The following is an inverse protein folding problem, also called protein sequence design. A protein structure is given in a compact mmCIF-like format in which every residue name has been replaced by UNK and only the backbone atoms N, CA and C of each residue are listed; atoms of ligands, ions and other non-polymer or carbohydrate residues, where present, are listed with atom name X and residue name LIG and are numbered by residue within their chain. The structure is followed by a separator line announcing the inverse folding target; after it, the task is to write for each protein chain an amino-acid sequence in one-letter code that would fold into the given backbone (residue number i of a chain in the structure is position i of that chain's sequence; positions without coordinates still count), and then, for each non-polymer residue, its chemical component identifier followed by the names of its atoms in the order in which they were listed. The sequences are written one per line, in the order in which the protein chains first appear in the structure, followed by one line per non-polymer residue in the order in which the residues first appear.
data_IF_913274419209
#
_entry.id   IF_913274419209
#
_cell.length_a   1.000
_cell.length_b   1.000
_cell.length_c   1.000
_cell.angle_alpha   90.00
_cell.angle_beta   90.00
_cell.angle_gamma   90.00
#
_symmetry.space_group_name_H-M   'P 1'
#
loop_
_entity.id
_entity.type
_entity.pdbx_description
1 polymer ?
#
# COMPACT_ATOMS: atom_id res chain seq x y z
N UNK A 1 27.31 -17.69 46.04
CA UNK A 1 26.03 -17.81 45.33
C UNK A 1 26.08 -16.89 44.12
N UNK A 2 26.19 -17.92 42.91
CA UNK A 2 25.85 -17.42 41.34
C UNK A 2 24.78 -17.01 41.36
N UNK A 3 24.76 -15.85 41.12
CA UNK A 3 23.95 -14.89 40.38
C UNK A 3 23.62 -15.06 38.79
N UNK A 4 22.67 -16.36 38.83
CA UNK A 4 22.10 -16.27 37.32
C UNK A 4 21.64 -15.27 36.46
N UNK A 5 22.31 -15.24 34.90
CA UNK A 5 21.62 -14.17 34.35
C UNK A 5 20.90 -15.08 33.28
N UNK A 6 19.79 -13.88 33.53
CA UNK A 6 18.54 -14.54 32.44
C UNK A 6 19.30 -14.38 30.82
N UNK A 7 18.76 -15.06 30.23
CA UNK A 7 18.45 -15.29 28.75
C UNK A 7 18.48 -14.26 27.97
N UNK A 8 19.07 -13.71 26.87
CA UNK A 8 18.69 -12.46 26.31
C UNK A 8 17.13 -12.72 26.16
N UNK A 9 16.36 -13.95 25.82
CA UNK A 9 14.78 -14.08 25.14
C UNK A 9 14.03 -13.63 26.30
N UNK A 10 14.76 -13.94 27.87
CA UNK A 10 14.06 -13.85 29.22
C UNK A 10 13.85 -12.82 29.28
N UNK A 11 15.02 -11.79 29.26
CA UNK A 11 14.98 -10.32 29.59
C UNK A 11 14.29 -9.57 28.90
N UNK A 12 14.03 -9.99 27.54
CA UNK A 12 13.37 -9.20 26.70
C UNK A 12 11.32 -9.40 26.87
N UNK A 13 11.33 -10.65 27.21
CA UNK A 13 9.83 -11.07 27.66
C UNK A 13 9.33 -10.16 28.96
N UNK A 14 10.68 -10.10 29.73
CA UNK A 14 10.30 -9.31 31.14
C UNK A 14 9.79 -8.04 31.03
N UNK A 15 10.83 -7.14 30.24
CA UNK A 15 10.32 -6.21 29.67
C UNK A 15 9.49 -5.83 28.79
N UNK A 16 8.89 -6.76 28.30
CA UNK A 16 7.55 -6.41 27.56
C UNK A 16 6.56 -6.58 28.56
N UNK A 17 6.35 -7.60 29.35
CA UNK A 17 5.68 -7.64 30.59
C UNK A 17 5.51 -6.19 31.66
N UNK A 18 6.77 -5.88 32.21
CA UNK A 18 6.73 -4.74 32.50
C UNK A 18 6.09 -3.26 32.03
N UNK A 19 6.45 -3.32 30.32
CA UNK A 19 5.60 -2.41 29.84
C UNK A 19 3.90 -1.98 29.57
N UNK A 20 3.98 -3.61 29.53
CA UNK A 20 2.08 -3.71 29.44
C UNK A 20 1.54 -3.15 30.75
N UNK A 21 2.34 -3.57 31.67
CA UNK A 21 1.92 -3.41 33.21
C UNK A 21 2.35 -1.91 33.36
N UNK A 22 2.78 -0.99 32.62
CA UNK A 22 3.51 0.28 33.29
C UNK A 22 3.80 0.68 33.95
N UNK A 23 5.24 -0.41 34.56
CA UNK A 23 6.09 -0.94 35.46
C UNK A 23 7.70 -0.56 34.74
N UNK A 24 7.35 0.23 33.89
CA UNK A 24 8.51 0.61 32.89
C UNK A 24 9.68 1.58 33.79
N UNK A 25 10.93 1.61 33.89
CA UNK A 25 11.64 2.66 34.86
C UNK A 25 11.27 3.69 33.86
N UNK A 26 10.83 4.75 34.90
CA UNK A 26 10.78 6.44 33.79
C UNK A 26 12.00 6.64 33.31
N UNK A 27 11.69 6.75 32.26
CA UNK A 27 12.87 7.20 30.88
C UNK A 27 13.31 9.04 31.60
N UNK A 28 14.25 8.96 32.94
CA UNK A 28 14.66 10.14 32.76
C UNK A 28 15.54 10.33 31.75
N UNK A 29 14.82 11.82 31.07
CA UNK A 29 15.43 12.34 29.68
C UNK A 29 16.90 13.19 30.22
N UNK A 30 17.73 12.82 29.66
CA UNK A 30 19.06 13.27 29.94
C UNK A 30 19.19 14.90 29.98
N UNK A 31 19.37 15.59 30.97
CA UNK A 31 19.79 16.70 31.05
C UNK A 31 20.77 17.50 30.49
N UNK A 32 21.26 18.32 29.63
CA UNK A 32 22.61 18.30 28.87
C UNK A 32 23.06 18.87 30.18
N UNK A 33 24.74 18.84 30.18
CA UNK A 33 25.04 19.85 30.98
C UNK A 33 25.90 21.46 30.19
N UNK A 34 26.24 22.38 31.11
CA UNK A 34 27.07 23.66 29.74
C UNK A 34 28.41 22.59 29.30
N UNK A 35 28.80 21.98 30.18
CA UNK A 35 30.23 21.15 29.75
C UNK A 35 29.84 20.18 28.67
N UNK A 36 29.16 19.25 28.31
CA UNK A 36 28.46 18.81 27.24
C UNK A 36 28.06 19.27 26.19
N UNK A 37 27.50 20.36 26.11
CA UNK A 37 27.20 21.05 25.11
C UNK A 37 28.44 21.75 24.63
N UNK A 38 29.47 22.72 25.11
CA UNK A 38 30.38 23.18 24.67
C UNK A 38 31.24 21.96 23.93
N UNK A 39 31.37 20.50 24.69
CA UNK A 39 32.06 19.81 23.92
C UNK A 39 31.64 19.22 22.69
N UNK A 40 30.36 19.07 22.45
CA UNK A 40 29.52 18.61 21.24
C UNK A 40 29.39 20.20 20.22
N UNK A 41 29.92 21.03 20.35
CA UNK A 41 29.91 22.35 19.72
C UNK A 41 31.09 22.43 19.19
N UNK A 42 32.00 22.06 19.94
CA UNK A 42 33.24 21.96 19.80
C UNK A 42 33.85 20.61 18.80
N UNK A 43 33.42 19.03 19.20
CA UNK A 43 33.81 18.18 18.51
C UNK A 43 33.02 17.75 17.18
N UNK A 44 31.82 17.95 17.32
CA UNK A 44 30.57 17.73 16.43
C UNK A 44 30.96 17.88 15.07
N UNK A 45 31.99 18.64 14.15
CA UNK A 45 31.55 19.07 13.18
C UNK A 45 32.60 18.09 12.70
N UNK A 46 33.58 17.40 13.16
CA UNK A 46 34.68 16.93 12.67
C UNK A 46 35.15 15.36 13.79
N UNK A 47 34.47 15.01 14.43
CA UNK A 47 34.09 13.79 14.53
C UNK A 47 32.88 12.74 14.51
N UNK A 48 33.12 11.00 14.57
CA UNK A 48 31.61 9.98 14.69
C UNK A 48 30.83 10.17 15.54
N UNK A 49 29.18 10.61 15.25
CA UNK A 49 28.31 10.88 16.47
C UNK A 49 28.70 9.55 17.18
N UNK A 50 28.88 8.40 16.58
CA UNK A 50 28.84 7.29 17.31
C UNK A 50 30.18 7.32 18.74
N UNK A 51 31.57 8.10 18.44
CA UNK A 51 32.60 8.41 19.37
C UNK A 51 32.31 9.31 20.81
N UNK A 52 31.17 10.12 20.26
CA UNK A 52 30.60 11.22 21.13
C UNK A 52 29.47 10.68 22.03
N UNK A 53 29.18 9.77 21.32
CA UNK A 53 27.47 9.11 21.95
C UNK A 53 28.09 7.92 22.97
N UNK A 54 29.34 7.36 22.57
CA UNK A 54 30.03 6.46 23.62
C UNK A 54 30.85 7.19 24.72
N UNK A 55 31.20 8.35 24.49
CA UNK A 55 31.81 9.20 25.45
C UNK A 55 30.97 9.85 26.61
N UNK A 56 29.64 10.25 25.90
CA UNK A 56 28.80 10.84 27.06
C UNK A 56 27.82 9.89 27.62
N UNK A 57 27.97 8.26 26.88
CA UNK A 57 26.89 7.51 27.57
C UNK A 57 25.73 7.52 26.98
N UNK A 58 25.42 8.10 25.96
CA UNK A 58 24.02 8.02 25.19
C UNK A 58 24.16 7.37 23.96
N UNK A 59 22.55 7.14 23.59
CA UNK A 59 22.33 6.93 22.16
C UNK A 59 22.84 8.23 21.00
N UNK A 60 23.72 7.92 19.93
CA UNK A 60 23.61 7.87 18.49
C UNK A 60 22.27 9.25 18.32
N UNK A 61 21.30 8.88 18.43
CA UNK A 61 19.91 9.59 18.57
C UNK A 61 19.56 10.66 18.97
N UNK A 62 20.09 10.38 20.68
CA UNK A 62 20.30 11.97 21.35
C UNK A 62 21.41 12.50 20.90
N UNK A 63 22.23 12.60 20.88
CA UNK A 63 23.28 13.02 20.36
C UNK A 63 22.73 13.90 18.87
N UNK A 64 22.52 13.50 17.88
CA UNK A 64 21.50 14.04 16.85
C UNK A 64 20.98 15.12 17.17
N UNK A 65 19.77 15.16 17.86
CA UNK A 65 18.38 15.30 18.68
C UNK A 65 19.13 16.98 19.06
N UNK A 66 20.29 16.57 19.87
CA UNK A 66 20.67 17.35 20.40
C UNK A 66 21.34 18.79 19.34
N UNK A 67 22.35 18.18 18.50
CA UNK A 67 23.25 18.61 17.91
C UNK A 67 22.05 19.99 16.91
N UNK A 68 20.67 19.32 16.50
CA UNK A 68 19.74 19.55 15.71
C UNK A 68 18.97 21.30 16.80
N UNK A 69 18.76 20.48 17.59
CA UNK A 69 18.36 21.95 18.72
C UNK A 69 19.53 23.02 18.90
N UNK A 70 21.06 22.49 18.56
CA UNK A 70 22.51 23.56 19.05
C UNK A 70 22.50 24.39 17.54
N UNK A 71 21.53 23.72 16.17
CA UNK A 71 22.10 24.18 15.01
C UNK A 71 23.55 24.03 14.43
N UNK A 72 24.07 23.24 14.91
CA UNK A 72 25.53 22.04 14.79
C UNK A 72 25.18 21.42 13.67
N UNK A 73 26.46 21.30 12.61
CA UNK A 73 26.42 20.50 11.83
C UNK A 73 27.71 19.91 11.06
N UNK A 74 27.85 18.56 10.53
CA UNK A 74 29.26 18.15 10.21
C UNK A 74 29.96 19.17 8.82
N UNK A 75 31.40 19.36 9.70
CA UNK A 75 32.07 19.91 8.72
C UNK A 75 32.21 18.83 7.25
N UNK A 76 32.62 20.43 6.03
CA UNK A 76 32.36 19.61 4.74
C UNK A 76 33.63 18.63 4.72
N UNK A 77 34.82 18.87 5.46
CA UNK A 77 35.96 17.61 5.56
C UNK A 77 35.80 16.81 6.23
N UNK A 78 34.96 16.61 7.31
CA UNK A 78 34.85 15.73 7.47
C UNK A 78 33.09 14.99 7.22
N UNK A 79 32.40 15.06 6.09
CA UNK A 79 31.80 14.49 5.48
C UNK A 79 32.11 14.12 4.14
N UNK A 80 33.26 14.73 3.70
CA UNK A 80 34.28 14.30 2.48
C UNK A 80 35.21 12.73 2.75
N UNK A 81 35.17 12.68 4.49
CA UNK A 81 36.20 12.19 4.87
C UNK A 81 35.47 10.35 4.85
N UNK A 82 36.16 9.26 4.78
CA UNK A 82 35.68 7.71 5.01
C UNK A 82 35.09 7.90 6.42
N UNK A 83 35.22 8.20 7.21
CA UNK A 83 35.20 8.49 8.48
C UNK A 83 33.17 8.32 8.61
N UNK A 84 32.76 9.43 7.31
CA UNK A 84 31.14 9.75 7.90
C UNK A 84 29.75 8.61 7.31
N UNK A 85 30.83 7.45 7.57
CA UNK A 85 29.80 6.15 6.56
C UNK A 85 28.89 6.78 5.68
N UNK A 86 29.23 8.03 4.71
CA UNK A 86 29.11 7.79 3.36
C UNK A 86 29.24 7.11 2.44
N UNK A 87 28.36 6.28 1.60
CA UNK A 87 28.42 5.69 0.26
C UNK A 87 29.08 6.47 -0.54
N UNK A 88 30.28 6.47 -0.89
CA UNK A 88 31.16 6.73 -2.26
C UNK A 88 31.01 5.94 -3.59
N UNK A 89 30.30 5.15 -3.67
CA UNK A 89 29.92 4.23 -4.50
C UNK A 89 31.26 3.40 -5.03
N UNK A 90 31.63 3.09 -4.35
CA UNK A 90 33.41 2.28 -4.22
C UNK A 90 33.00 1.05 -4.01
N UNK A 91 32.47 0.95 -3.02
CA UNK A 91 31.83 -0.46 -2.59
C UNK A 91 30.68 -1.24 -2.64
N UNK A 92 31.12 -2.54 -2.90
CA UNK A 92 29.98 -3.40 -4.05
C UNK A 92 29.79 -3.23 -5.34
N UNK A 93 31.19 -2.74 -5.91
CA UNK A 93 31.36 -2.66 -7.56
C UNK A 93 31.47 -4.17 -8.12
N UNK A 94 32.32 -4.68 -7.47
CA UNK A 94 31.98 -6.26 -8.07
C UNK A 94 31.08 -6.97 -7.78
N UNK A 95 30.03 -6.71 -7.42
CA UNK A 95 28.73 -7.27 -7.51
C UNK A 95 28.53 -6.87 -8.25
N UNK A 96 28.15 -5.35 -8.85
CA UNK A 96 26.96 -4.99 -9.36
C UNK A 96 27.26 -5.31 -11.06
N UNK A 97 25.70 -5.66 -11.88
CA UNK A 97 25.91 -5.68 -13.09
C UNK A 97 26.01 -4.94 -13.86
N UNK A 98 27.56 -5.43 -14.46
CA UNK A 98 27.80 -4.43 -15.54
C UNK A 98 27.08 -4.21 -17.12
N UNK A 99 27.57 -2.80 -17.34
CA UNK A 99 26.95 -2.41 -18.25
C UNK A 99 27.38 -3.51 -19.54
N UNK A 100 26.51 -4.24 -20.14
CA UNK A 100 26.39 -4.97 -21.49
C UNK A 100 26.93 -6.76 -20.80
N UNK A 101 26.53 -6.93 -19.75
CA UNK A 101 26.28 -8.21 -18.95
C UNK A 101 25.26 -9.08 -19.62
N UNK A 102 25.54 -9.70 -20.03
CA UNK A 102 24.19 -10.98 -20.55
C UNK A 102 23.81 -12.05 -19.31
N UNK A 103 22.21 -11.76 -18.86
CA UNK A 103 22.04 -12.24 -17.86
C UNK A 103 22.06 -14.14 -18.33
N UNK A 104 22.13 -14.87 -17.10
CA UNK A 104 22.33 -16.30 -17.32
C UNK A 104 21.22 -16.92 -18.09
N UNK A 105 20.07 -16.17 -17.70
CA UNK A 105 18.81 -16.74 -18.40
C UNK A 105 18.32 -15.95 -19.42
N UNK A 106 19.02 -15.02 -19.96
CA UNK A 106 18.52 -14.78 -21.54
C UNK A 106 18.35 -15.53 -22.20
N UNK A 107 17.17 -15.80 -23.16
CA UNK A 107 16.91 -16.76 -24.14
C UNK A 107 15.76 -17.72 -23.96
N UNK A 108 16.03 -17.86 -22.20
CA UNK A 108 15.69 -19.20 -21.58
C UNK A 108 14.08 -18.98 -21.73
N UNK A 109 13.38 -20.00 -22.15
CA UNK A 109 11.82 -19.30 -22.06
C UNK A 109 11.05 -21.03 -21.04
N UNK A 110 10.89 -20.37 -20.27
CA UNK A 110 10.59 -21.23 -18.90
C UNK A 110 12.24 -21.59 -17.65
N UNK A 111 12.37 -21.69 -16.73
CA UNK A 111 13.26 -22.09 -15.93
C UNK A 111 13.14 -23.56 -15.79
N UNK A 112 13.81 -25.14 -16.11
CA UNK A 112 13.62 -25.56 -15.91
C UNK A 112 13.10 -25.82 -14.46
N UNK A 113 12.00 -27.13 -14.45
CA UNK A 113 11.35 -27.14 -12.94
C UNK A 113 12.47 -27.59 -11.92
N UNK A 114 12.90 -26.91 -10.87
CA UNK A 114 13.91 -27.26 -9.95
C UNK A 114 13.37 -27.66 -8.94
N UNK A 115 13.44 -28.73 -8.45
CA UNK A 115 12.85 -29.28 -7.13
C UNK A 115 11.40 -29.69 -7.35
N UNK A 116 10.55 -28.78 -5.96
CA UNK A 116 9.31 -29.01 -5.96
C UNK A 116 8.62 -28.10 -6.70
N UNK A 117 9.32 -26.84 -7.93
CA UNK A 117 8.46 -26.40 -8.46
C UNK A 117 7.18 -27.05 -9.80
N UNK A 118 7.75 -28.40 -9.90
CA UNK A 118 7.25 -29.36 -10.80
C UNK A 118 5.78 -29.86 -10.34
N UNK A 119 5.81 -29.66 -9.01
CA UNK A 119 4.59 -29.81 -8.43
C UNK A 119 3.11 -28.71 -8.19
N UNK A 120 4.50 -27.70 -7.38
CA UNK A 120 3.11 -26.38 -7.49
C UNK A 120 2.74 -25.59 -8.93
N UNK A 121 4.07 -25.97 -10.15
CA UNK A 121 3.51 -25.09 -11.46
C UNK A 121 2.48 -25.38 -11.51
N UNK A 122 1.59 -23.84 -12.25
CA UNK A 122 0.62 -24.38 -12.75
C UNK A 122 0.78 -24.66 -14.38
N UNK A 123 0.04 -25.89 -14.95
CA UNK A 123 -0.22 -26.79 -15.85
C UNK A 123 -0.36 -25.93 -17.08
N UNK A 124 0.11 -26.15 -18.19
CA UNK A 124 -0.88 -25.64 -19.63
C UNK A 124 -2.41 -26.08 -19.32
N UNK A 125 -2.79 -24.95 -19.82
CA UNK A 125 -4.06 -25.01 -19.77
C UNK A 125 -5.02 -25.23 -18.46
N UNK A 126 -4.23 -25.11 -17.40
CA UNK A 126 -5.23 -25.27 -16.17
C UNK A 126 -6.34 -23.94 -16.43
N UNK A 127 -7.41 -24.22 -15.74
CA UNK A 127 -8.57 -22.76 -15.56
C UNK A 127 -8.73 -22.61 -14.16
N UNK A 128 -8.54 -21.54 -13.45
CA UNK A 128 -9.38 -21.13 -12.28
C UNK A 128 -10.49 -22.10 -12.07
N UNK A 129 -10.61 -22.28 -10.78
CA UNK A 129 -12.20 -22.76 -10.22
C UNK A 129 -13.18 -22.24 -10.25
N UNK A 130 -13.23 -20.54 -10.56
CA UNK A 130 -14.11 -20.06 -10.98
C UNK A 130 -14.20 -19.77 -12.18
N UNK A 131 -13.82 -20.63 -13.15
CA UNK A 131 -13.76 -20.54 -15.11
C UNK A 131 -15.63 -21.37 -15.17
N UNK A 132 -16.02 -20.21 -15.98
CA UNK A 132 -17.28 -20.54 -16.52
C UNK A 132 -17.48 -20.75 -17.96
N UNK A 133 -17.74 -22.05 -18.37
CA UNK A 133 -18.49 -21.57 -19.72
C UNK A 133 -19.21 -20.74 -20.71
N UNK A 134 -18.82 -20.09 -21.81
CA UNK A 134 -19.82 -19.21 -22.97
C UNK A 134 -20.83 -19.74 -22.50
N UNK A 135 -21.95 -18.59 -21.93
CA UNK A 135 -23.23 -18.93 -21.94
C UNK A 135 -23.44 -18.80 -20.58
N UNK A 136 -22.39 -18.18 -19.89
CA UNK A 136 -22.69 -18.52 -18.37
C UNK A 136 -23.25 -17.28 -17.86
N UNK A 137 -24.20 -17.27 -16.92
CA UNK A 137 -24.45 -15.72 -16.33
C UNK A 137 -23.92 -15.81 -15.01
N UNK A 138 -23.54 -14.55 -14.66
CA UNK A 138 -23.07 -13.91 -13.21
C UNK A 138 -23.48 -12.61 -13.00
N UNK A 139 -24.22 -12.56 -11.47
CA UNK A 139 -24.17 -10.83 -11.22
C UNK A 139 -22.56 -10.18 -10.80
N UNK A 140 -22.79 -9.21 -10.98
CA UNK A 140 -21.79 -8.41 -10.29
C UNK A 140 -21.56 -7.72 -9.04
N UNK A 141 -20.83 -7.58 -8.08
CA UNK A 141 -21.27 -6.86 -7.23
C UNK A 141 -21.83 -5.55 -6.88
N UNK A 142 -21.54 -4.73 -8.02
CA UNK A 142 -22.82 -4.01 -8.34
C UNK A 142 -24.33 -4.13 -9.13
N UNK A 143 -24.37 -5.27 -8.54
CA UNK A 143 -25.74 -5.85 -9.10
C UNK A 143 -26.22 -6.02 -10.63
N UNK A 144 -25.03 -5.92 -11.17
CA UNK A 144 -25.48 -6.12 -13.26
C UNK A 144 -25.29 -7.48 -13.25
N UNK A 145 -26.00 -7.72 -14.08
CA UNK A 145 -26.72 -9.02 -15.02
C UNK A 145 -25.01 -9.21 -16.17
N UNK A 146 -24.40 -10.02 -16.05
CA UNK A 146 -23.66 -10.44 -17.24
C UNK A 146 -23.82 -11.92 -17.86
N UNK A 147 -23.45 -11.69 -18.86
CA UNK A 147 -23.22 -13.29 -19.78
C UNK A 147 -21.91 -13.35 -20.58
N UNK A 148 -21.44 -14.46 -20.31
CA UNK A 148 -19.91 -14.61 -21.02
C UNK A 148 -20.25 -14.53 -22.44
N UNK A 149 -19.62 -13.80 -23.73
CA UNK A 149 -19.43 -13.98 -25.15
C UNK A 149 -18.48 -14.63 -25.24
N UNK A 150 -17.43 -14.51 -24.92
CA UNK A 150 -16.19 -15.19 -25.25
C UNK A 150 -15.20 -15.64 -24.30
N UNK A 151 -14.14 -16.40 -24.61
CA UNK A 151 -13.35 -17.21 -23.63
C UNK A 151 -12.09 -17.00 -24.43
N UNK A 152 -11.73 -15.54 -24.01
CA UNK A 152 -10.09 -14.91 -24.18
C UNK A 152 -9.18 -14.61 -23.36
N UNK A 153 -9.90 -15.50 -21.86
CA UNK A 153 -9.02 -15.06 -20.96
C UNK A 153 -9.27 -13.59 -19.95
N UNK A 154 -9.89 -12.11 -20.38
CA UNK A 154 -9.86 -11.06 -20.19
C UNK A 154 -11.47 -10.75 -19.67
N UNK A 155 -11.86 -10.81 -18.23
CA UNK A 155 -12.96 -11.03 -18.30
C UNK A 155 -13.92 -9.95 -18.87
N UNK A 156 -13.10 -8.30 -18.94
CA UNK A 156 -13.88 -7.40 -19.24
C UNK A 156 -14.43 -7.73 -20.51
N UNK A 157 -14.25 -8.08 -21.25
CA UNK A 157 -14.28 -8.32 -23.18
C UNK A 157 -14.98 -9.65 -22.90
N UNK A 158 -14.90 -10.78 -22.19
CA UNK A 158 -15.83 -12.20 -22.09
C UNK A 158 -16.78 -11.90 -21.50
N UNK A 159 -16.90 -11.16 -20.54
CA UNK A 159 -18.71 -11.03 -20.05
C UNK A 159 -18.81 -9.09 -20.24
N UNK A 160 -20.51 -9.63 -21.18
CA UNK A 160 -20.74 -8.04 -21.46
C UNK A 160 -22.43 -8.78 -20.36
N UNK A 161 -22.50 -6.95 -20.63
CA UNK A 161 -23.80 -6.95 -19.57
C UNK A 161 -25.26 -7.15 -20.29
N UNK A 162 -26.25 -8.18 -19.94
CA UNK A 162 -27.10 -8.51 -20.83
C UNK A 162 -28.26 -7.73 -21.24
N UNK A 163 -28.50 -6.53 -20.39
CA UNK A 163 -28.96 -4.96 -20.86
C UNK A 163 -28.28 -4.56 -22.08
N UNK A 164 -27.20 -4.69 -21.92
CA UNK A 164 -26.27 -3.87 -23.45
C UNK A 164 -26.81 -4.88 -24.81
N UNK A 165 -26.63 -6.24 -24.20
CA UNK A 165 -27.00 -7.30 -25.49
C UNK A 165 -28.35 -7.16 -25.82
N UNK A 166 -29.40 -7.61 -25.12
CA UNK A 166 -30.75 -7.10 -25.54
C UNK A 166 -30.57 -5.51 -25.96
N UNK A 167 -30.37 -4.56 -25.59
CA UNK A 167 -30.15 -3.14 -26.49
C UNK A 167 -29.87 -3.63 -28.08
N UNK A 168 -28.56 -3.84 -27.56
CA UNK A 168 -27.81 -4.46 -29.34
C UNK A 168 -28.71 -5.49 -30.06
N UNK A 169 -29.48 -6.35 -29.37
CA UNK A 169 -30.28 -7.22 -30.35
C UNK A 169 -31.33 -6.32 -31.16
N UNK A 170 -31.91 -5.40 -30.39
CA UNK A 170 -33.45 -4.63 -30.75
C UNK A 170 -32.66 -3.43 -31.52
N UNK A 171 -31.51 -2.18 -31.58
CA UNK A 171 -31.59 -1.30 -31.83
C UNK A 171 -30.00 -0.81 -32.71
N UNK A 172 -29.19 -2.24 -32.70
CA UNK A 172 -27.74 -2.11 -32.72
C UNK A 172 -27.14 -1.62 -32.16
N UNK A 173 -25.71 -1.40 -32.59
CA UNK A 173 -24.24 -1.35 -31.72
C UNK A 173 -24.79 -0.34 -30.94
N UNK A 174 -24.28 0.14 -29.89
CA UNK A 174 -24.35 1.15 -28.73
C UNK A 174 -23.46 2.09 -29.53
N UNK A 175 -23.23 3.40 -29.95
CA UNK A 175 -22.52 4.33 -30.46
C UNK A 175 -21.51 4.90 -29.64
N UNK A 176 -20.45 5.21 -29.79
CA UNK A 176 -19.29 5.78 -29.42
C UNK A 176 -19.80 6.71 -28.08
N UNK A 177 -19.35 6.97 -26.87
CA UNK A 177 -19.14 7.88 -25.97
C UNK A 177 -21.02 7.52 -25.64
N UNK A 178 -21.83 6.70 -26.06
CA UNK A 178 -23.21 6.19 -25.09
C UNK A 178 -22.62 4.98 -24.27
N UNK A 179 -23.89 5.05 -23.31
CA UNK A 179 -24.08 3.86 -22.57
C UNK A 179 -25.38 3.78 -22.13
N UNK A 180 -25.97 2.31 -21.75
CA UNK A 180 -27.32 1.68 -21.75
C UNK A 180 -27.46 2.03 -20.36
N UNK A 181 -28.69 2.80 -20.12
CA UNK A 181 -29.11 3.12 -18.42
C UNK A 181 -30.45 2.42 -18.34
N UNK A 182 -30.64 1.91 -17.14
CA UNK A 182 -32.21 1.68 -16.87
C UNK A 182 -32.26 2.78 -16.07
N UNK A 183 -33.89 3.04 -16.53
CA UNK A 183 -34.86 4.45 -16.26
C UNK A 183 -34.90 4.52 -14.78
N UNK A 184 -35.84 3.15 -14.75
CA UNK A 184 -36.05 3.30 -12.85
C UNK A 184 -35.04 3.07 -11.57
N UNK A 185 -33.79 2.80 -12.60
CA UNK A 185 -32.44 2.40 -11.67
C UNK A 185 -32.45 1.11 -11.29
N UNK A 186 -33.31 -0.03 -11.73
CA UNK A 186 -33.49 -0.68 -10.96
C UNK A 186 -32.52 -2.26 -12.04
N UNK A 187 -31.50 -2.84 -11.88
CA UNK A 187 -30.30 -3.16 -12.65
C UNK A 187 -31.30 -4.78 -12.87
N UNK A 188 -31.82 -5.14 -11.94
CA UNK A 188 -32.50 -6.70 -12.37
C UNK A 188 -33.34 -6.67 -12.96
N UNK A 189 -34.16 -5.06 -13.78
CA UNK A 189 -35.40 -5.11 -14.31
C UNK A 189 -35.39 -4.96 -16.28
N UNK A 190 -34.68 -6.03 -16.50
CA UNK A 190 -33.89 -5.99 -17.78
C UNK A 190 -34.97 -6.09 -18.75
N UNK A 191 -35.50 -5.15 -19.29
CA UNK A 191 -37.05 -4.82 -20.40
C UNK A 191 -36.43 -3.52 -21.36
N UNK A 192 -36.76 -3.83 -22.41
CA UNK A 192 -36.39 -2.46 -23.42
C UNK A 192 -36.71 -1.53 -23.44
N UNK A 193 -38.51 -1.08 -22.68
CA UNK A 193 -38.69 -0.55 -22.58
C UNK A 193 -37.94 0.44 -21.08
N UNK A 194 -37.50 -0.07 -20.59
CA UNK A 194 -36.68 0.38 -18.99
C UNK A 194 -34.94 0.90 -19.51
N UNK A 195 -34.89 0.26 -20.63
CA UNK A 195 -33.60 0.92 -21.19
C UNK A 195 -33.58 2.10 -22.43
N UNK A 196 -32.70 3.25 -21.42
CA UNK A 196 -32.11 4.03 -22.55
C UNK A 196 -30.75 4.24 -22.82
N UNK A 197 -30.54 5.13 -23.95
CA UNK A 197 -29.20 5.66 -24.54
C UNK A 197 -29.05 6.53 -23.59
N UNK A 198 -27.73 6.96 -23.06
CA UNK A 198 -27.50 8.35 -23.32
C UNK A 198 -25.85 8.16 -23.06
N UNK A 199 -25.70 10.21 -23.39
CA UNK A 199 -24.38 10.05 -23.58
C UNK A 199 -23.59 9.86 -21.81
N UNK A 200 -22.37 9.78 -21.97
CA UNK A 200 -21.70 9.87 -20.67
C UNK A 200 -21.95 10.97 -20.01
N UNK A 201 -21.57 11.99 -20.88
CA UNK A 201 -21.97 13.22 -19.86
C UNK A 201 -23.70 13.71 -18.99
N UNK A 202 -24.38 13.50 -20.13
CA UNK A 202 -25.72 13.65 -18.92
C UNK A 202 -25.76 12.06 -18.12
N UNK A 203 -25.12 10.87 -18.13
CA UNK A 203 -25.47 10.05 -17.19
C UNK A 203 -24.15 10.83 -15.69
N UNK A 204 -23.16 11.13 -15.68
CA UNK A 204 -22.47 11.96 -15.00
C UNK A 204 -23.30 13.04 -14.35
N UNK A 205 -23.76 13.79 -14.84
CA UNK A 205 -24.73 15.10 -14.72
C UNK A 205 -25.95 14.74 -13.74
N UNK A 206 -26.84 13.58 -14.27
CA UNK A 206 -27.83 13.15 -13.82
C UNK A 206 -27.21 12.32 -12.31
N UNK A 207 -26.10 11.78 -12.11
CA UNK A 207 -25.48 11.05 -10.55
C UNK A 207 -24.66 11.68 -9.56
N UNK A 208 -24.13 12.99 -10.33
CA UNK A 208 -23.54 14.05 -9.80
C UNK A 208 -24.10 14.80 -8.89
N UNK A 209 -23.85 14.66 -7.34
CA UNK A 209 -24.14 15.86 -6.15
C UNK A 209 -24.33 17.23 -6.38
N UNK A 210 -23.50 17.85 -7.69
CA UNK A 210 -23.83 19.24 -7.62
C UNK A 210 -25.04 19.74 -8.39
N UNK A 211 -25.85 18.48 -8.72
CA UNK A 211 -27.59 19.10 -9.14
C UNK A 211 -27.86 19.66 -8.12
N UNK A 212 -27.55 19.48 -6.95
CA UNK A 212 -28.25 20.12 -5.66
C UNK A 212 -28.27 20.70 -5.23
N UNK A 213 -28.94 22.01 -4.42
CA UNK A 213 -29.11 22.48 -3.68
C UNK A 213 -27.88 22.74 -2.59
N UNK A 214 -26.85 23.96 -2.34
CA UNK A 214 -25.54 23.70 -0.87
C UNK A 214 -26.15 23.36 0.28
N UNK A 215 -27.69 23.26 0.72
CA UNK A 215 -28.21 22.98 2.02
C UNK A 215 -28.17 21.26 2.12
N UNK A 216 -29.19 20.85 0.84
CA UNK A 216 -28.72 19.08 0.62
C UNK A 216 -27.56 18.70 0.29
N UNK A 217 -26.53 19.14 -0.06
CA UNK A 217 -24.95 18.87 0.01
C UNK A 217 -24.27 18.97 0.87
N UNK A 218 -24.94 19.88 1.95
CA UNK A 218 -24.16 19.57 3.09
C UNK A 218 -24.81 18.32 3.98
N UNK A 219 -25.89 18.16 3.85
CA UNK A 219 -26.64 17.25 4.75
C UNK A 219 -26.50 15.77 4.01
N UNK A 220 -26.18 15.89 2.78
CA UNK A 220 -25.89 14.19 2.10
C UNK A 220 -24.09 14.04 2.88
N UNK A 221 -23.42 15.00 2.81
CA UNK A 221 -22.34 14.56 3.08
C UNK A 221 -22.16 14.35 4.46
N UNK A 222 -23.05 15.00 5.48
CA UNK A 222 -23.05 15.11 7.12
C UNK A 222 -23.50 13.57 7.16
N UNK A 223 -24.44 12.95 6.77
CA UNK A 223 -25.02 11.49 6.66
C UNK A 223 -24.07 10.81 6.10
N UNK A 224 -23.32 10.74 4.98
CA UNK A 224 -22.00 9.93 4.52
C UNK A 224 -20.60 9.76 5.49
N UNK A 225 -20.57 10.90 6.38
CA UNK A 225 -19.39 11.16 7.30
C UNK A 225 -19.93 9.82 8.62
N UNK A 226 -21.35 10.02 8.91
CA UNK A 226 -22.07 9.57 9.89
C UNK A 226 -22.15 7.77 9.63
N UNK A 227 -22.34 7.60 8.41
CA UNK A 227 -22.14 6.25 8.56
C UNK A 227 -20.85 5.67 8.10
N UNK A 228 -19.60 6.45 8.02
CA UNK A 228 -18.68 5.95 7.48
C UNK A 228 -17.92 5.51 8.98
N UNK A 229 -18.65 6.23 10.27
CA UNK A 229 -18.08 6.24 11.23
C UNK A 229 -18.67 5.02 11.83
N UNK A 230 -20.11 5.11 11.68
CA UNK A 230 -21.02 3.91 12.23
C UNK A 230 -20.12 2.42 11.64
N UNK A 231 -19.58 2.27 10.58
CA UNK A 231 -19.32 0.80 9.35
C UNK A 231 -17.46 0.70 10.35
N UNK A 232 -16.64 2.06 10.52
CA UNK A 232 -15.41 1.83 11.91
C UNK A 232 -15.83 1.55 12.69
N UNK A 233 -16.34 1.55 13.47
CA UNK A 233 -16.88 1.21 14.65
C UNK A 233 -17.57 -0.08 15.31
N UNK A 234 -18.22 -0.25 13.76
CA UNK A 234 -18.82 -1.92 13.70
C UNK A 234 -17.46 -2.73 13.12
N UNK A 235 -16.49 -2.45 12.31
CA UNK A 235 -15.43 -3.19 12.62
C UNK A 235 -14.50 -2.97 13.74
N UNK A 236 -14.23 -2.17 14.06
CA UNK A 236 -13.38 -2.54 15.49
C UNK A 236 -14.11 -2.87 16.85
N UNK A 237 -15.16 -3.04 16.54
CA UNK A 237 -16.06 -4.25 17.42
C UNK A 237 -15.83 -5.94 17.36
N UNK A 238 -15.44 -6.03 15.91
CA UNK A 238 -15.46 -7.50 15.41
C UNK A 238 -13.72 -7.98 15.47
N UNK A 239 -13.06 -7.17 15.39
CA UNK A 239 -12.14 -7.55 15.89
C UNK A 239 -11.05 -7.47 17.66
#
# INVERSE_FOLDING_TARGET
MTRQCLSPLAKATLEHARSQLGLMPDQKHHIWSEAEERMLIARYPNETTQALADEIGLSVYQVYAKAKRLGISKSAEFLSSNLCGRFDGSSGTEHRFAKGMTPWNKGVKGLPSVGRMATTQFKAGNRPENWLPVGSLRTTQDGYLQRKITDTGYPPVDWQGVHILLWEEHYGPVPINQCVCFKDGNKAHIALDNLELLTRAERMRRNTIHRYPEELKSAIRAIGKLKRTIREAEHEKQD
#
